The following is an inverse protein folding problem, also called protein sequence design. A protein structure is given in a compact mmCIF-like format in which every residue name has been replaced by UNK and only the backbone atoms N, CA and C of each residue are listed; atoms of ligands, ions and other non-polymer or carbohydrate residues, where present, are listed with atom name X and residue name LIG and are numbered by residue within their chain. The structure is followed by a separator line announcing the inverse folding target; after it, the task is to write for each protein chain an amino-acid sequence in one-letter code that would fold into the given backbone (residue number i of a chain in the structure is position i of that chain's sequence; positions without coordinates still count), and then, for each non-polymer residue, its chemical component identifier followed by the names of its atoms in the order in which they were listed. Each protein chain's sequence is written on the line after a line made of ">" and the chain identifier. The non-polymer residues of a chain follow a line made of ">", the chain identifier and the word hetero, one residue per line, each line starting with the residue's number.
data_IF_120955763551
#
_entry.id   IF_120955763551
#
_cell.length_a   1.000
_cell.length_b   1.000
_cell.length_c   1.000
_cell.angle_alpha   90.00
_cell.angle_beta   90.00
_cell.angle_gamma   90.00
#
_symmetry.space_group_name_H-M   'P 1'
#
loop_
_entity.id
_entity.type
_entity.pdbx_description
1 polymer ?
#
# COMPACT_ATOMS: atom_id res chain seq x y z
N UNK A 1 -24.40 4.95 14.58
CA UNK A 1 -22.86 5.79 14.98
C UNK A 1 -21.74 5.13 14.69
N UNK A 2 -22.01 3.92 15.56
CA UNK A 2 -20.65 2.83 15.66
C UNK A 2 -19.95 2.07 14.27
N UNK A 3 -21.33 2.15 13.61
CA UNK A 3 -21.31 1.36 12.10
C UNK A 3 -20.75 2.79 10.95
N UNK A 4 -20.48 3.59 11.40
CA UNK A 4 -19.58 4.53 10.99
C UNK A 4 -17.91 4.46 10.86
N UNK A 5 -17.93 4.34 12.56
CA UNK A 5 -16.99 4.29 13.21
C UNK A 5 -15.80 2.87 12.59
N UNK A 6 -16.48 1.89 12.19
CA UNK A 6 -16.26 0.29 11.69
C UNK A 6 -16.11 0.73 10.47
N UNK A 7 -16.93 1.39 9.97
CA UNK A 7 -16.32 1.78 8.25
C UNK A 7 -15.08 2.60 8.38
N UNK A 8 -14.88 3.06 9.45
CA UNK A 8 -13.52 4.07 9.30
C UNK A 8 -12.63 2.91 9.25
N UNK A 9 -12.87 1.86 10.51
CA UNK A 9 -11.70 1.46 11.21
C UNK A 9 -11.37 -0.20 9.50
N UNK A 10 -12.37 -0.11 9.09
CA UNK A 10 -12.58 -1.22 8.24
C UNK A 10 -11.39 -0.63 7.48
N UNK A 11 -11.57 0.88 6.80
CA UNK A 11 -10.73 1.43 5.85
C UNK A 11 -9.60 1.71 6.80
N UNK A 12 -8.60 1.19 7.49
CA UNK A 12 -7.20 1.27 7.75
C UNK A 12 -6.64 1.22 6.90
N UNK A 13 -5.50 1.94 6.97
CA UNK A 13 -4.78 2.27 5.87
C UNK A 13 -3.83 1.00 6.21
N UNK A 14 -3.58 0.25 4.59
CA UNK A 14 -2.46 -0.65 4.69
C UNK A 14 -1.25 -0.12 4.88
N UNK A 15 -0.95 0.66 4.18
CA UNK A 15 0.34 1.52 4.33
C UNK A 15 0.59 1.16 5.33
N UNK A 16 0.05 2.18 6.37
CA UNK A 16 -0.09 2.10 8.15
C UNK A 16 0.76 1.21 8.73
N UNK A 17 -0.43 0.02 8.54
CA UNK A 17 0.15 -1.40 8.86
C UNK A 17 1.50 -1.78 8.42
N UNK A 18 1.75 -1.67 7.55
CA UNK A 18 3.46 -2.04 6.85
C UNK A 18 4.05 -0.97 7.19
N UNK A 19 3.80 -0.20 7.51
CA UNK A 19 4.60 1.07 8.31
C UNK A 19 5.31 0.51 9.22
N UNK A 20 4.81 0.18 9.98
CA UNK A 20 4.14 0.13 11.46
C UNK A 20 5.23 -1.25 11.61
N UNK A 21 4.50 -2.49 10.74
CA UNK A 21 5.09 -3.74 10.89
C UNK A 21 7.06 -3.76 9.93
N UNK A 22 7.14 -2.79 9.12
CA UNK A 22 8.61 -2.58 8.96
C UNK A 22 9.38 -1.66 9.91
N UNK A 23 8.94 -1.14 10.77
CA UNK A 23 9.48 -0.26 11.60
C UNK A 23 9.70 -1.67 12.65
N UNK A 24 8.92 -2.36 12.99
CA UNK A 24 9.30 -3.28 14.21
C UNK A 24 10.51 -4.52 13.68
N UNK A 25 10.16 -4.56 12.65
CA UNK A 25 11.29 -5.83 12.14
C UNK A 25 12.18 -5.50 11.33
N UNK A 26 12.55 -4.49 11.08
CA UNK A 26 13.48 -4.16 10.19
C UNK A 26 13.98 -2.70 10.65
N UNK A 27 13.60 -1.70 11.42
CA UNK A 27 13.74 -0.81 12.11
C UNK A 27 13.73 0.47 10.85
N UNK A 28 12.81 0.25 9.86
CA UNK A 28 12.91 0.80 8.68
C UNK A 28 11.36 1.09 8.31
N UNK A 29 11.37 2.19 7.52
CA UNK A 29 10.17 2.33 6.76
C UNK A 29 10.13 1.32 5.17
N UNK A 30 9.36 1.17 4.16
CA UNK A 30 9.24 0.72 3.42
C UNK A 30 9.42 1.17 2.58
N UNK A 31 9.86 0.98 0.92
CA UNK A 31 10.24 1.99 -0.11
C UNK A 31 9.17 1.95 -0.71
N UNK A 32 8.25 2.87 -1.30
CA UNK A 32 7.45 2.80 -2.29
C UNK A 32 7.85 3.76 -3.74
N UNK A 33 7.76 3.09 -4.87
CA UNK A 33 8.51 3.54 -5.75
C UNK A 33 7.28 3.72 -6.80
N UNK A 34 7.03 4.65 -7.76
CA UNK A 34 5.96 4.93 -8.69
C UNK A 34 7.14 3.76 -9.89
N UNK A 35 5.86 3.05 -10.24
CA UNK A 35 6.41 2.51 -11.48
C UNK A 35 5.77 2.74 -13.15
N UNK A 36 4.93 2.99 -12.58
CA UNK A 36 4.18 2.92 -13.98
C UNK A 36 2.82 3.84 -13.61
N UNK A 37 2.59 4.96 -14.85
CA UNK A 37 1.58 6.06 -15.24
C UNK A 37 0.58 5.89 -16.42
N UNK A 38 -0.44 5.02 -16.24
CA UNK A 38 -0.39 5.02 -18.05
C UNK A 38 -2.07 5.19 -17.97
N UNK A 39 -3.09 4.83 -19.12
CA UNK A 39 -4.50 4.98 -19.00
C UNK A 39 -4.85 6.37 -19.72
N UNK A 40 -6.11 6.61 -19.82
CA UNK A 40 -6.62 7.86 -19.85
C UNK A 40 -6.65 8.91 -18.96
N UNK A 41 -7.04 10.16 -19.29
CA UNK A 41 -6.33 10.73 -18.24
C UNK A 41 -8.40 10.95 -17.40
N UNK A 42 -9.17 10.66 -17.78
CA UNK A 42 -10.36 10.55 -16.79
C UNK A 42 -10.30 9.19 -15.99
N UNK A 43 -9.40 8.11 -16.53
CA UNK A 43 -9.08 6.62 -15.65
C UNK A 43 -7.86 6.47 -15.51
N UNK A 44 -7.05 6.67 -15.43
CA UNK A 44 -5.85 6.36 -14.98
C UNK A 44 -5.44 5.36 -14.12
N UNK A 45 -4.16 4.75 -14.79
CA UNK A 45 -3.97 3.48 -13.89
C UNK A 45 -2.14 3.75 -13.48
N UNK A 46 -2.40 4.21 -12.34
CA UNK A 46 -0.99 3.65 -11.62
C UNK A 46 -0.25 2.90 -11.25
N UNK A 47 0.71 2.05 -11.40
CA UNK A 47 1.41 1.23 -10.66
C UNK A 47 2.76 1.50 -9.88
N UNK A 48 2.71 1.01 -8.42
CA UNK A 48 3.70 1.57 -7.39
C UNK A 48 4.08 -0.08 -7.04
N UNK A 49 5.07 0.02 -6.48
CA UNK A 49 6.26 -1.12 -6.08
C UNK A 49 6.26 -0.57 -4.58
N UNK A 50 6.39 -1.75 -3.92
CA UNK A 50 6.54 -1.27 -2.30
C UNK A 50 8.13 -2.16 -1.98
N UNK A 51 8.97 -2.22 -1.42
CA UNK A 51 9.82 -2.96 -0.96
C UNK A 51 10.13 -2.54 0.45
N UNK A 52 10.21 -3.82 0.95
CA UNK A 52 10.83 -4.41 2.26
C UNK A 52 12.45 -4.48 2.52
N UNK A 53 12.83 -4.29 3.74
CA UNK A 53 14.43 -4.09 3.76
C UNK A 53 14.94 -5.55 3.63
N UNK A 54 14.28 -6.88 3.46
CA UNK A 54 14.46 -7.77 3.18
C UNK A 54 14.47 -8.38 1.65
N UNK A 55 14.35 -6.91 0.84
CA UNK A 55 14.36 -7.74 -0.75
C UNK A 55 13.13 -7.76 -1.30
N UNK A 56 11.98 -8.33 -0.60
CA UNK A 56 11.12 -8.57 -0.89
C UNK A 56 9.92 -7.35 -1.42
N UNK A 57 9.66 -7.52 -3.11
CA UNK A 57 9.16 -6.19 -3.64
C UNK A 57 7.54 -6.86 -3.68
N UNK A 58 6.72 -6.10 -3.83
CA UNK A 58 5.23 -6.33 -3.97
C UNK A 58 4.79 -4.47 -5.03
N UNK A 59 4.02 -5.62 -5.77
CA UNK A 59 3.42 -4.38 -6.61
C UNK A 59 2.16 -4.11 -6.02
N UNK A 60 1.65 -2.66 -6.73
CA UNK A 60 0.11 -2.31 -6.42
C UNK A 60 -0.71 -1.68 -7.69
N UNK A 61 -2.02 -1.48 -7.90
CA UNK A 61 -2.21 -0.34 -9.02
C UNK A 61 -3.48 0.23 -8.44
N UNK A 62 -4.10 1.85 -8.66
CA UNK A 62 -5.25 2.20 -8.34
C UNK A 62 -4.89 3.21 -8.79
N UNK A 63 -5.95 3.72 -9.02
CA UNK A 63 -6.90 4.73 -9.62
C UNK A 63 -6.02 6.59 -9.15
N UNK A 64 -5.26 5.99 -8.70
CA UNK A 64 -4.61 7.11 -7.72
C UNK A 64 -2.78 6.80 -7.13
N UNK A 65 -2.12 7.34 -6.79
CA UNK A 65 -0.66 6.77 -6.16
C UNK A 65 -1.04 6.86 -5.31
N UNK A 66 -1.98 7.13 -4.19
CA UNK A 66 -2.18 6.53 -2.46
C UNK A 66 -3.18 5.23 -3.25
N UNK A 67 -3.79 5.28 -3.91
CA UNK A 67 -4.40 4.15 -4.43
C UNK A 67 -3.93 2.81 -4.30
N UNK A 68 -2.39 3.07 -5.66
CA UNK A 68 -1.89 1.96 -5.82
C UNK A 68 -0.91 1.96 -4.11
N UNK A 69 -0.55 2.58 -3.71
CA UNK A 69 0.31 2.54 -2.37
C UNK A 69 -0.84 1.70 -1.50
N UNK A 70 -1.95 1.86 -1.02
CA UNK A 70 -2.18 1.20 -0.12
C UNK A 70 -2.85 -0.40 -1.12
N UNK A 71 -2.98 -0.65 -1.74
CA UNK A 71 -3.10 -1.70 -2.87
C UNK A 71 -1.54 -2.32 -2.81
N UNK A 72 -0.82 -2.28 -3.11
CA UNK A 72 0.71 -2.94 -2.83
C UNK A 72 0.89 -3.30 -1.77
N UNK A 73 0.64 -2.44 -0.67
CA UNK A 73 0.79 -2.27 0.98
C UNK A 73 -0.28 -3.45 1.22
N UNK A 74 -1.23 -3.32 0.49
CA UNK A 74 -2.30 -4.77 1.28
C UNK A 74 -1.39 -5.96 0.52
N UNK A 75 -1.41 -5.82 -0.43
CA UNK A 75 -0.82 -7.54 -0.93
C UNK A 75 0.25 -7.95 -0.04
N UNK A 76 1.52 -6.76 0.11
CA UNK A 76 2.60 -7.15 0.94
C UNK A 76 2.26 -7.79 2.26
N UNK A 77 1.22 -6.67 3.24
CA UNK A 77 0.63 -7.70 4.11
C UNK A 77 0.05 -9.38 4.00
N UNK A 78 -0.76 -9.33 3.07
CA UNK A 78 -1.21 -10.79 2.88
C UNK A 78 -0.37 -11.48 2.87
N UNK A 79 1.13 -11.59 2.34
CA UNK A 79 2.08 -11.99 2.13
C UNK A 79 3.07 -12.59 3.19
N UNK A 80 2.79 -11.93 4.48
CA UNK A 80 3.94 -11.47 5.41
C UNK A 80 3.60 -12.59 6.57
N UNK A 81 2.19 -13.11 6.68
CA UNK A 81 1.63 -14.42 7.47
C UNK A 81 2.37 -15.33 7.07
#
# INVERSE_FOLDING_TARGET
>A
KNEIDKSVITKIDAKTKLQEYSLKIFKKLPVYKLISNTGPRHQPIIKVSVKLFDGKIYYGEGKSKKNAEQNAASLCLNNLK
#
